data_IF_254504129311
#
_entry.id   IF_254504129311
#
_cell.length_a   1.000
_cell.length_b   1.000
_cell.length_c   1.000
_cell.angle_alpha   90.00
_cell.angle_beta   90.00
_cell.angle_gamma   90.00
#
_symmetry.space_group_name_H-M   'P 1'
#
loop_
_entity.id
_entity.type
_entity.pdbx_description
1 polymer ?
#
# COMPACT_ATOMS: atom_id res chain seq x y z
N UNK A 1 -8.67 -0.05 -19.10
CA UNK A 1 -8.68 -0.90 -17.87
C UNK A 1 -9.99 -1.18 -17.49
N UNK A 2 -10.92 -2.29 -16.63
CA UNK A 2 -11.88 -2.66 -16.75
C UNK A 2 -12.41 -1.69 -15.34
N UNK A 3 -11.66 -1.37 -14.45
CA UNK A 3 -12.14 -0.40 -13.72
C UNK A 3 -12.02 0.86 -13.69
N UNK A 4 -11.08 1.23 -13.86
CA UNK A 4 -10.71 2.65 -14.35
C UNK A 4 -10.80 3.21 -15.03
N UNK A 5 -11.05 2.61 -15.87
CA UNK A 5 -11.56 3.15 -17.76
C UNK A 5 -10.62 3.01 -18.86
N UNK A 6 -10.44 3.95 -19.78
CA UNK A 6 -9.99 4.14 -20.69
C UNK A 6 -8.83 5.15 -19.90
N UNK A 7 -7.10 4.69 -20.64
CA UNK A 7 -6.29 5.79 -20.84
C UNK A 7 -7.12 6.65 -21.42
N UNK A 8 -6.90 8.37 -20.77
CA UNK A 8 -6.94 9.21 -21.23
C UNK A 8 -6.03 9.68 -22.14
N UNK A 9 -5.80 9.43 -23.16
CA UNK A 9 -4.25 9.88 -24.24
C UNK A 9 -3.75 8.90 -25.38
N UNK A 10 -2.74 8.86 -25.48
CA UNK A 10 -2.31 8.15 -26.47
C UNK A 10 -1.12 7.10 -26.50
N UNK A 11 -1.83 5.79 -26.91
CA UNK A 11 -0.02 5.18 -26.16
C UNK A 11 0.34 4.24 -27.60
N UNK A 12 1.66 4.35 -27.94
CA UNK A 12 2.05 3.61 -28.98
C UNK A 12 3.02 2.52 -28.37
N UNK A 13 3.26 1.33 -28.95
CA UNK A 13 3.88 0.18 -28.83
C UNK A 13 5.18 0.56 -29.65
N UNK A 14 6.34 1.03 -29.02
CA UNK A 14 7.75 0.47 -30.16
C UNK A 14 8.29 -0.50 -28.95
N UNK A 15 9.47 -0.81 -30.02
CA UNK A 15 10.65 -2.00 -29.42
C UNK A 15 11.69 -0.73 -28.72
N UNK A 16 11.31 -1.24 -26.93
CA UNK A 16 11.78 -0.97 -26.14
C UNK A 16 11.47 -0.22 -24.84
N UNK A 17 10.20 0.64 -25.94
CA UNK A 17 9.51 1.86 -25.07
C UNK A 17 8.17 1.65 -25.11
N UNK A 18 7.20 2.60 -24.76
CA UNK A 18 5.86 3.24 -25.17
C UNK A 18 5.91 4.31 -25.22
N UNK A 19 5.76 5.24 -26.31
CA UNK A 19 5.30 6.35 -26.99
C UNK A 19 4.34 6.92 -25.79
N UNK A 20 4.08 7.52 -24.75
CA UNK A 20 2.60 7.80 -24.50
C UNK A 20 2.51 9.91 -24.34
N UNK A 21 1.42 10.06 -24.74
CA UNK A 21 1.34 11.58 -25.30
C UNK A 21 2.42 11.93 -25.77
N UNK A 22 3.22 11.45 -26.53
CA UNK A 22 4.14 12.08 -27.45
C UNK A 22 5.67 12.33 -26.77
N UNK A 23 5.84 11.41 -25.48
CA UNK A 23 6.85 11.35 -24.70
C UNK A 23 7.57 9.59 -25.06
N UNK A 24 8.60 9.31 -24.68
CA UNK A 24 9.35 8.09 -24.67
C UNK A 24 9.10 7.80 -22.98
N UNK A 25 9.16 6.48 -22.71
CA UNK A 25 8.46 5.34 -21.61
C UNK A 25 9.35 3.90 -21.67
N UNK A 26 10.87 4.30 -21.48
CA UNK A 26 11.45 2.89 -21.76
C UNK A 26 10.63 1.88 -20.99
N UNK A 27 10.79 0.96 -21.70
CA UNK A 27 10.53 -0.95 -20.92
C UNK A 27 11.22 -1.20 -20.47
N UNK A 28 12.03 -2.10 -19.30
CA UNK A 28 12.83 -2.84 -18.71
C UNK A 28 12.27 -4.24 -18.18
N UNK A 29 12.92 -5.19 -18.64
CA UNK A 29 12.37 -6.50 -18.21
C UNK A 29 13.44 -7.00 -17.54
N UNK A 30 13.64 -7.01 -16.48
CA UNK A 30 14.52 -7.35 -15.70
C UNK A 30 13.81 -8.13 -14.02
N UNK A 31 14.38 -9.13 -13.74
CA UNK A 31 13.92 -9.75 -12.47
C UNK A 31 14.81 -9.11 -11.14
N UNK A 32 15.96 -8.70 -11.39
CA UNK A 32 16.62 -8.51 -10.53
C UNK A 32 17.11 -7.07 -10.13
N UNK A 33 16.68 -6.31 -9.44
CA UNK A 33 16.55 -4.86 -9.17
C UNK A 33 17.63 -3.86 -9.40
N UNK A 34 18.71 -4.53 -8.99
CA UNK A 34 20.25 -4.15 -8.75
C UNK A 34 21.26 -4.38 -10.38
N UNK A 35 20.29 -4.60 -11.21
CA UNK A 35 20.80 -4.97 -12.47
C UNK A 35 20.15 -3.70 -13.64
N UNK A 36 19.06 -2.92 -12.89
CA UNK A 36 18.22 -2.45 -13.59
C UNK A 36 19.03 -0.71 -13.88
N UNK A 37 19.14 -0.18 -14.69
CA UNK A 37 19.88 1.00 -15.45
C UNK A 37 19.66 2.23 -15.06
N UNK A 38 19.30 1.99 -13.16
CA UNK A 38 18.46 3.48 -12.85
C UNK A 38 19.49 4.44 -12.80
N UNK A 39 20.52 4.38 -12.39
CA UNK A 39 22.01 5.56 -12.14
C UNK A 39 21.89 5.99 -14.26
N UNK A 40 22.24 5.23 -15.24
CA UNK A 40 22.25 5.51 -16.67
C UNK A 40 21.08 6.78 -17.15
N UNK A 41 19.90 6.21 -16.74
CA UNK A 41 18.30 6.79 -17.04
C UNK A 41 18.33 7.89 -16.05
N UNK A 42 19.06 8.65 -15.12
CA UNK A 42 18.85 9.62 -14.05
C UNK A 42 17.66 9.51 -13.72
N UNK A 43 17.61 7.98 -12.61
CA UNK A 43 15.72 8.14 -11.81
C UNK A 43 16.25 8.60 -10.67
N UNK A 44 15.21 9.54 -10.49
CA UNK A 44 15.50 10.13 -8.77
C UNK A 44 14.57 9.34 -7.41
N UNK A 45 13.03 9.11 -8.34
CA UNK A 45 13.26 8.00 -7.21
C UNK A 45 11.93 6.86 -7.94
N UNK A 46 12.05 5.29 -7.17
CA UNK A 46 11.57 4.15 -7.57
C UNK A 46 10.30 4.44 -6.70
N UNK A 47 9.22 3.91 -7.50
CA UNK A 47 8.20 3.15 -6.55
C UNK A 47 8.13 1.51 -7.32
N UNK A 48 8.76 0.83 -5.98
CA UNK A 48 8.14 -0.43 -5.81
C UNK A 48 7.33 -1.12 -5.54
N UNK A 49 6.77 -1.33 -6.42
CA UNK A 49 5.14 -1.93 -6.82
C UNK A 49 4.70 -3.46 -7.19
N UNK A 50 6.08 -4.01 -6.72
CA UNK A 50 5.94 -5.31 -7.07
C UNK A 50 5.34 -6.61 -6.35
N UNK A 51 5.25 -6.24 -5.01
CA UNK A 51 4.62 -6.81 -4.01
C UNK A 51 5.90 -7.45 -3.02
N UNK A 52 7.20 -7.95 -4.00
CA UNK A 52 8.77 -8.77 -3.65
C UNK A 52 9.70 -8.12 -2.90
N UNK A 53 9.81 -6.87 -3.00
CA UNK A 53 10.80 -6.04 -2.64
C UNK A 53 10.07 -5.38 -1.12
N UNK A 54 9.26 -5.32 -0.64
CA UNK A 54 9.13 -5.23 0.64
C UNK A 54 9.43 -5.43 1.78
N UNK A 55 10.80 -5.20 1.73
CA UNK A 55 11.63 -5.25 3.06
C UNK A 55 12.98 -3.67 2.50
N UNK A 56 13.30 -3.03 3.51
CA UNK A 56 14.14 -2.05 3.34
C UNK A 56 15.57 -2.62 2.29
N UNK A 57 16.20 -3.48 2.87
CA UNK A 57 17.11 -4.21 2.49
C UNK A 57 16.97 -4.53 0.98
N UNK A 58 15.92 -5.40 0.79
CA UNK A 58 15.14 -5.51 -0.39
C UNK A 58 15.07 -4.15 -1.72
N UNK A 59 14.68 -3.19 -1.32
CA UNK A 59 14.35 -1.88 -1.75
C UNK A 59 15.54 -1.37 -2.08
N UNK A 60 16.45 -1.56 -1.25
CA UNK A 60 17.90 -0.81 -1.79
C UNK A 60 18.98 -1.12 -2.74
N UNK A 61 17.97 -2.49 -3.29
CA UNK A 61 18.76 -2.71 -4.61
C UNK A 61 18.78 -2.20 -5.76
N UNK A 62 17.25 -1.09 -5.52
CA UNK A 62 17.10 0.17 -6.37
C UNK A 62 18.15 0.85 -6.62
N UNK A 63 18.27 1.38 -5.19
CA UNK A 63 19.48 2.37 -4.78
C UNK A 63 21.06 2.20 -5.30
N UNK A 64 20.92 0.86 -5.17
CA UNK A 64 22.21 0.26 -5.89
C UNK A 64 22.59 0.26 -7.23
N UNK A 65 21.07 0.11 -7.91
CA UNK A 65 20.81 0.24 -9.53
C UNK A 65 21.29 1.76 -9.73
N UNK A 66 21.63 3.11 -8.91
CA UNK A 66 21.59 4.41 -8.85
C UNK A 66 20.42 4.68 -8.67
N UNK A 67 19.33 4.46 -8.59
CA UNK A 67 18.17 5.62 -8.34
C UNK A 67 18.41 6.07 -6.68
N UNK A 68 18.21 7.49 -6.74
CA UNK A 68 18.20 8.66 -5.48
C UNK A 68 17.59 7.71 -4.24
N UNK A 69 16.46 7.60 -4.56
CA UNK A 69 15.38 6.96 -3.45
C UNK A 69 14.15 5.89 -4.24
N UNK A 70 13.40 5.51 -2.70
CA UNK A 70 12.22 4.38 -3.33
C UNK A 70 11.36 4.67 -2.22
N UNK A 71 10.30 4.59 -2.52
CA UNK A 71 9.35 4.13 -2.48
C UNK A 71 8.29 3.17 -2.32
N UNK A 72 8.19 2.37 -1.58
CA UNK A 72 7.38 1.04 -1.51
C UNK A 72 6.00 1.29 -1.07
N UNK A 73 4.95 0.43 -2.37
CA UNK A 73 3.66 0.66 -2.49
C UNK A 73 3.08 -0.16 -1.13
N UNK A 74 3.42 -0.56 -0.84
CA UNK A 74 2.71 -1.42 0.34
C UNK A 74 3.34 -1.63 2.03
N UNK A 75 2.69 -1.88 2.87
CA UNK A 75 3.10 -2.48 4.22
C UNK A 75 4.74 -2.71 4.15
N UNK A 76 5.65 -2.38 5.02
CA UNK A 76 7.07 -2.92 4.78
C UNK A 76 7.74 -3.46 5.69
N UNK A 77 9.08 -3.82 6.01
CA UNK A 77 9.49 -3.80 7.59
C UNK A 77 11.04 -3.70 6.98
N UNK A 78 11.51 -2.69 7.87
CA UNK A 78 12.56 -3.04 8.40
C UNK A 78 12.83 -1.22 9.34
N UNK A 79 13.82 -0.43 8.66
CA UNK A 79 14.10 0.57 9.84
C UNK A 79 13.76 2.29 9.12
N UNK A 80 12.64 2.36 8.43
CA UNK A 80 12.10 3.17 7.67
C UNK A 80 10.94 3.95 7.97
N UNK A 81 10.60 5.27 7.51
CA UNK A 81 9.32 5.86 8.18
C UNK A 81 8.48 5.33 6.99
N UNK A 82 7.23 5.04 7.88
CA UNK A 82 5.78 4.50 7.31
C UNK A 82 5.08 6.08 7.19
N UNK A 83 4.68 6.46 5.61
CA UNK A 83 3.91 7.70 5.24
C UNK A 83 2.52 7.65 4.59
N UNK A 84 2.13 7.94 5.47
CA UNK A 84 0.18 8.53 4.76
C UNK A 84 0.78 10.10 4.43
N UNK A 85 0.07 10.73 3.55
CA UNK A 85 0.43 11.67 3.41
C UNK A 85 -0.36 12.94 3.53
N UNK A 86 -0.30 14.04 4.28
CA UNK A 86 -1.38 14.47 5.08
C UNK A 86 -1.47 14.40 6.36
N UNK A 87 -0.99 13.36 6.70
CA UNK A 87 -1.36 12.76 8.13
C UNK A 87 0.27 12.98 8.76
N UNK A 88 1.52 12.37 8.45
CA UNK A 88 2.69 12.56 9.30
C UNK A 88 3.95 12.73 7.96
N UNK A 89 3.67 12.91 6.56
CA UNK A 89 4.65 13.34 5.83
C UNK A 89 5.51 14.13 5.71
N UNK A 90 5.15 15.41 7.03
CA UNK A 90 6.29 16.58 7.17
C UNK A 90 7.15 15.76 7.89
N UNK A 91 7.14 14.70 8.30
CA UNK A 91 8.02 13.79 9.28
C UNK A 91 9.01 13.71 8.22
N UNK A 92 9.26 13.85 7.15
CA UNK A 92 10.10 13.81 5.97
C UNK A 92 11.09 14.57 5.86
N UNK A 93 12.50 14.79 6.50
CA UNK A 93 13.60 15.30 5.99
C UNK A 93 13.97 15.52 5.13
N UNK A 94 14.08 14.23 3.84
CA UNK A 94 14.88 14.17 2.81
C UNK A 94 16.24 13.34 2.86
N UNK A 95 16.44 13.18 3.96
CA UNK A 95 17.68 12.26 3.83
C UNK A 95 17.59 10.80 3.87
N UNK A 96 16.16 10.18 4.04
CA UNK A 96 15.76 8.85 4.18
C UNK A 96 15.69 8.33 2.49
N UNK A 97 16.16 7.45 2.15
CA UNK A 97 16.45 6.59 0.91
C UNK A 97 15.36 5.84 0.47
N UNK A 98 14.84 5.04 1.59
CA UNK A 98 13.61 3.99 1.27
C UNK A 98 12.17 4.66 2.39
N UNK A 99 11.16 4.50 1.76
CA UNK A 99 10.14 4.91 2.75
C UNK A 99 9.04 3.66 2.10
N UNK A 100 7.66 3.95 3.11
CA UNK A 100 6.86 2.99 3.08
C UNK A 100 5.41 3.64 2.90
N UNK A 101 4.84 4.08 1.54
CA UNK A 101 3.66 4.47 1.67
C UNK A 101 2.37 3.82 2.31
N UNK A 102 2.69 3.17 3.11
CA UNK A 102 1.72 1.90 3.93
C UNK A 102 0.92 1.08 3.24
N UNK A 103 -0.42 0.50 3.50
CA UNK A 103 -1.07 0.01 2.77
C UNK A 103 -2.77 1.14 2.12
N UNK A 104 -3.30 0.78 1.12
CA UNK A 104 -5.21 1.46 1.06
C UNK A 104 -5.51 1.43 2.70
N UNK A 105 -5.68 0.49 2.98
CA UNK A 105 -6.41 0.30 4.70
C UNK A 105 -5.89 1.63 5.32
N UNK A 106 -4.49 1.47 5.44
CA UNK A 106 -4.38 2.79 6.24
C UNK A 106 -4.24 4.22 5.81
N UNK A 107 -3.89 4.15 4.83
CA UNK A 107 -4.67 5.76 4.17
C UNK A 107 -5.65 5.81 4.62
N UNK A 108 -6.78 4.92 4.09
CA UNK A 108 -8.25 5.28 4.65
C UNK A 108 -8.53 5.55 6.20
N UNK A 109 -7.39 4.52 6.90
CA UNK A 109 -8.08 4.38 8.55
C UNK A 109 -7.41 5.88 9.27
N UNK A 110 -5.81 6.12 8.66
CA UNK A 110 -5.31 7.37 9.05
C UNK A 110 -5.49 8.46 9.51
N UNK A 111 -6.36 9.01 8.49
CA UNK A 111 -7.05 10.63 9.01
C UNK A 111 -8.49 10.77 9.74
N UNK A 112 -9.29 9.58 9.35
CA UNK A 112 -10.06 9.13 10.17
C UNK A 112 -9.53 9.24 11.78
N UNK A 113 -8.47 8.06 11.83
CA UNK A 113 -8.30 8.20 13.22
C UNK A 113 -7.32 9.18 14.55
N UNK A 114 -6.48 10.27 13.28
CA UNK A 114 -6.30 11.13 13.96
C UNK A 114 -6.70 11.91 14.14
N UNK A 115 -7.76 12.42 13.46
CA UNK A 115 -9.28 13.59 14.11
C UNK A 115 -9.88 13.34 14.66
N UNK A 116 -10.09 11.91 15.54
CA UNK A 116 -10.48 11.13 16.65
C UNK A 116 -9.23 11.36 17.28
N UNK A 117 -8.36 11.03 17.66
CA UNK A 117 -7.52 10.97 18.67
C UNK A 117 -7.06 12.41 19.20
N UNK A 118 -6.92 13.99 17.75
CA UNK A 118 -6.60 15.04 18.24
C UNK A 118 -7.93 15.39 18.90
N UNK A 119 -9.00 14.89 18.73
CA UNK A 119 -9.94 15.33 18.96
C UNK A 119 -10.59 15.27 20.52
N UNK A 120 -11.08 13.64 20.55
CA UNK A 120 -11.57 13.38 21.41
C UNK A 120 -11.03 11.85 22.44
N UNK A 121 -9.34 12.08 22.49
CA UNK A 121 -8.67 10.98 22.46
C UNK A 121 -8.74 9.33 22.28
N UNK A 122 -8.39 8.60 21.99
CA UNK A 122 -8.81 7.39 21.64
C UNK A 122 -8.31 5.87 22.32
N UNK A 123 -8.91 5.85 23.18
CA UNK A 123 -8.35 4.63 24.35
C UNK A 123 -8.26 2.70 23.49
N UNK A 124 -9.04 2.63 23.08
CA UNK A 124 -9.15 1.81 22.17
C UNK A 124 -9.89 1.90 20.93
N UNK A 125 -9.65 0.58 19.59
CA UNK A 125 -10.48 0.41 18.66
C UNK A 125 -10.90 -0.72 17.79
N UNK A 126 -11.26 -1.39 17.20
CA UNK A 126 -11.69 -2.48 16.15
C UNK A 126 -11.80 -1.87 15.07
N UNK A 127 -11.18 -2.09 13.77
CA UNK A 127 -10.80 -2.17 12.48
C UNK A 127 -11.82 -2.96 12.15
N UNK A 128 -12.75 -2.91 11.33
CA UNK A 128 -13.36 -3.83 10.21
C UNK A 128 -13.16 -2.64 8.81
N UNK A 129 -12.46 -3.56 7.35
CA UNK A 129 -12.55 -2.91 6.21
C UNK A 129 -13.43 -4.71 5.52
N UNK A 130 -13.82 -3.51 5.01
CA UNK A 130 -14.98 -4.40 3.80
C UNK A 130 -14.37 -4.17 2.63
N UNK A 131 -13.43 -4.50 2.13
CA UNK A 131 -12.19 -4.57 0.68
C UNK A 131 -12.89 -5.01 -0.67
N UNK A 132 -12.40 -4.71 -1.27
CA UNK A 132 -12.65 -5.13 -2.75
C UNK A 132 -11.81 -6.27 -2.89
N UNK A 133 -11.88 -7.68 -3.89
CA UNK A 133 -10.92 -8.79 -4.06
C UNK A 133 -9.83 -8.12 -4.69
N UNK A 134 -8.69 -8.63 -4.36
CA UNK A 134 -7.11 -8.14 -5.13
C UNK A 134 -6.43 -9.50 -5.94
N UNK A 135 -5.48 -9.31 -6.56
CA UNK A 135 -4.70 -10.24 -7.42
C UNK A 135 -4.07 -10.91 -6.48
N UNK A 136 -4.29 -10.97 -5.85
CA UNK A 136 -4.03 -12.10 -4.81
C UNK A 136 -4.52 -12.97 -4.42
N UNK A 137 -5.98 -12.76 -4.97
CA UNK A 137 -7.06 -14.22 -4.32
C UNK A 137 -7.10 -15.00 -5.85
N UNK A 138 -7.24 -16.43 -5.45
CA UNK A 138 -7.21 -17.24 -6.63
C UNK A 138 -8.67 -16.48 -7.43
N UNK A 139 -8.84 -16.83 -8.94
CA UNK A 139 -9.85 -16.38 -9.51
C UNK A 139 -10.76 -17.53 -9.27
N UNK A 140 -10.63 -18.94 -9.53
CA UNK A 140 -11.38 -19.56 -8.55
C UNK A 140 -10.93 -20.82 -7.61
N UNK A 141 -11.43 -21.37 -7.11
CA UNK A 141 -10.78 -22.66 -6.05
C UNK A 141 -9.51 -23.41 -5.93
N UNK A 142 -8.44 -22.88 -5.92
CA UNK A 142 -7.12 -23.77 -6.12
C UNK A 142 -6.15 -23.46 -4.73
N UNK A 143 -4.84 -24.12 -4.88
CA UNK A 143 -4.12 -23.58 -3.62
C UNK A 143 -3.45 -22.18 -3.91
N UNK A 144 -3.37 -21.74 -3.09
CA UNK A 144 -2.45 -20.53 -2.96
C UNK A 144 -1.60 -20.66 -2.70
N UNK A 145 0.12 -19.70 -3.46
CA UNK A 145 0.96 -19.81 -3.43
C UNK A 145 1.63 -19.60 -1.57
N UNK A 146 0.93 -18.58 -1.24
CA UNK A 146 1.50 -18.43 0.67
C UNK A 146 0.93 -18.76 1.56
N UNK A 147 0.42 -20.00 1.08
CA UNK A 147 -0.74 -21.16 2.03
C UNK A 147 -2.09 -20.40 2.61
N UNK A 148 -2.12 -19.51 2.45
CA UNK A 148 -3.48 -19.48 2.49
C UNK A 148 -4.70 -19.28 2.04
N UNK A 149 -5.24 -20.20 2.91
CA UNK A 149 -6.27 -20.97 2.50
C UNK A 149 -7.94 -20.79 2.16
N UNK A 150 -7.85 -18.78 2.63
CA UNK A 150 -9.12 -18.26 2.24
C UNK A 150 -9.17 -17.54 0.83
N UNK A 151 -7.75 -16.58 0.84
CA UNK A 151 -6.92 -16.31 -0.56
C UNK A 151 -7.02 -17.58 -1.69
N UNK A 152 -7.16 -18.88 -0.78
CA UNK A 152 -7.09 -19.63 -1.93
C UNK A 152 -8.68 -20.31 -2.82
N UNK A 153 -9.82 -19.74 -2.20
CA UNK A 153 -11.36 -19.65 -2.75
C UNK A 153 -11.20 -18.35 -3.97
N UNK A 154 -12.28 -18.58 -4.09
CA UNK A 154 -12.50 -18.04 -6.01
C UNK A 154 -12.92 -16.58 -5.28
N UNK A 155 -12.78 -15.51 -5.79
CA UNK A 155 -12.37 -14.49 -5.15
C UNK A 155 -13.60 -13.66 -5.24
N UNK A 156 -14.37 -13.94 -6.32
CA UNK A 156 -15.24 -12.61 -7.18
C UNK A 156 -17.00 -13.91 -6.57
N UNK A 157 -16.61 -14.68 -5.83
CA UNK A 157 -18.03 -15.50 -5.37
C UNK A 157 -17.86 -15.66 -3.53
N UNK A 158 -17.27 -15.03 -2.82
CA UNK A 158 -17.44 -14.82 -1.64
C UNK A 158 -16.99 -13.52 -0.89
N UNK A 159 -17.43 -14.26 0.38
CA UNK A 159 -17.01 -13.01 1.41
C UNK A 159 -15.92 -13.64 2.43
N UNK A 160 -14.32 -13.14 2.24
CA UNK A 160 -13.42 -14.11 2.33
C UNK A 160 -12.58 -13.19 3.53
N UNK A 161 -12.90 -13.50 4.64
CA UNK A 161 -12.16 -13.07 5.81
C UNK A 161 -10.51 -13.07 5.66
N UNK A 162 -9.93 -11.95 6.02
CA UNK A 162 -8.35 -11.88 5.82
C UNK A 162 -7.92 -11.04 7.05
N UNK A 163 -6.52 -11.50 7.79
CA UNK A 163 -5.74 -10.95 8.67
C UNK A 163 -5.32 -9.43 7.51
N UNK A 164 -5.37 -8.49 8.70
CA UNK A 164 -4.90 -7.21 7.96
C UNK A 164 -3.74 -6.52 8.72
N UNK A 165 -2.62 -6.15 8.43
CA UNK A 165 -1.97 -5.09 9.56
C UNK A 165 -2.11 -3.60 9.28
N UNK A 166 -3.08 -3.16 8.90
CA UNK A 166 -3.83 -1.77 8.87
C UNK A 166 -3.52 -1.04 9.98
N UNK A 167 -4.66 -1.76 10.88
CA UNK A 167 -4.55 -1.15 12.30
C UNK A 167 -3.41 -0.77 12.99
N UNK A 168 -2.61 -2.15 13.09
CA UNK A 168 -1.56 -2.20 14.16
C UNK A 168 -0.50 -1.29 13.72
N UNK A 169 -0.12 -1.09 12.03
CA UNK A 169 0.30 -0.39 11.54
C UNK A 169 0.75 0.80 11.79
N UNK A 170 -0.65 1.46 12.19
CA UNK A 170 -1.07 2.79 12.51
C UNK A 170 0.23 3.47 13.53
N UNK A 171 0.53 2.98 14.81
CA UNK A 171 1.42 3.15 15.21
C UNK A 171 2.49 4.15 14.72
N UNK A 172 2.86 3.35 13.88
CA UNK A 172 4.12 3.67 13.11
C UNK A 172 3.73 5.40 12.15
N UNK A 173 2.67 5.30 12.10
CA UNK A 173 1.91 6.58 11.23
C UNK A 173 1.60 7.92 12.24
N UNK A 174 0.82 7.18 13.11
CA UNK A 174 0.47 8.24 14.53
C UNK A 174 0.85 7.08 15.81
N UNK A 175 2.31 8.15 16.44
CA UNK A 175 3.16 6.95 17.72
C UNK A 175 1.88 6.83 19.15
N UNK A 176 0.82 7.98 19.17
CA UNK A 176 -0.39 8.51 20.00
C UNK A 176 -1.22 6.93 19.58
N UNK A 177 -1.43 6.26 18.59
CA UNK A 177 -2.34 5.25 18.82
C UNK A 177 -1.38 4.20 18.78
N UNK A 178 -0.42 3.85 18.88
CA UNK A 178 1.20 2.41 18.90
C UNK A 178 -0.22 1.68 19.72
N UNK A 179 -0.04 0.33 19.88
CA UNK A 179 -1.13 -0.88 20.67
C UNK A 179 -2.67 -0.13 20.90
N UNK A 180 -3.34 1.15 20.06
CA UNK A 180 -4.54 0.80 20.20
C UNK A 180 -5.55 0.70 19.47
N UNK A 181 -5.32 0.03 18.10
CA UNK A 181 -5.98 -0.61 17.58
C UNK A 181 -5.66 -1.41 16.69
N UNK A 182 -5.83 -2.44 16.97
CA UNK A 182 -6.35 -3.90 15.51
C UNK A 182 -7.43 -3.34 14.82
N UNK A 183 -7.31 -5.02 14.03
CA UNK A 183 -8.45 -5.04 12.99
C UNK A 183 -8.55 -6.10 12.45
N UNK A 184 -9.30 -6.55 11.13
CA UNK A 184 -9.54 -7.69 10.12
C UNK A 184 -10.12 -7.18 9.15
N UNK A 185 -10.09 -8.18 8.02
CA UNK A 185 -10.72 -7.40 6.65
C UNK A 185 -11.86 -8.77 6.43
N UNK A 186 -13.00 -8.27 5.69
CA UNK A 186 -13.86 -8.78 4.35
C UNK A 186 -13.68 -8.69 3.17
N UNK A 187 -12.61 -9.16 2.11
CA UNK A 187 -12.78 -9.25 1.10
C UNK A 187 -14.10 -9.66 0.42
N UNK A 188 -14.50 -8.90 -0.45
CA UNK A 188 -16.39 -9.06 -1.03
C UNK A 188 -15.85 -8.93 -2.54
N UNK A 189 -16.85 -9.86 -3.68
CA UNK A 189 -16.71 -9.59 -4.95
C UNK A 189 -16.99 -8.42 -5.62
N UNK A 190 -16.20 -7.45 -5.26
CA UNK A 190 -16.39 -6.08 -5.98
C UNK A 190 -14.86 -5.59 -6.55
N UNK A 191 -14.60 -5.20 -7.58
CA UNK A 191 -13.17 -5.15 -9.04
C UNK A 191 -12.20 -4.23 -7.78
N UNK A 192 -13.12 -3.19 -7.48
CA UNK A 192 -12.21 -2.17 -6.69
C UNK A 192 -13.03 -1.29 -5.82
N UNK A 193 -12.76 -0.24 -5.07
CA UNK A 193 -13.69 0.54 -3.86
C UNK A 193 -14.15 -0.46 -2.50
N UNK A 194 -13.13 0.28 -1.56
CA UNK A 194 -13.11 -0.41 -0.33
C UNK A 194 -13.88 0.48 0.74
N UNK A 195 -14.44 -0.03 1.84
CA UNK A 195 -14.27 1.07 2.86
C UNK A 195 -13.63 1.10 4.09
N UNK A 196 -13.60 1.44 5.18
CA UNK A 196 -12.94 1.18 6.90
C UNK A 196 -14.11 1.47 8.17
N UNK A 197 -14.77 0.64 8.72
CA UNK A 197 -15.14 0.79 9.38
C UNK A 197 -14.44 0.99 10.42
N UNK A 198 -14.75 1.96 12.03
CA UNK A 198 -13.83 1.59 13.29
C UNK A 198 -14.71 2.13 13.93
N UNK A 199 -14.87 1.14 15.35
CA UNK A 199 -15.52 0.86 16.25
C UNK A 199 -14.67 1.03 17.34
N UNK A 200 -14.37 2.58 17.91
CA UNK A 200 -13.91 3.00 19.18
C UNK A 200 -14.28 3.39 20.49
N UNK A 201 -13.62 3.61 21.60
CA UNK A 201 -13.86 3.88 23.11
C UNK A 201 -13.17 5.27 23.04
N UNK A 202 -13.59 6.23 22.89
CA UNK A 202 -13.06 7.79 23.00
C UNK A 202 -13.39 7.99 24.61
N UNK A 203 -11.89 9.14 24.70
CA UNK A 203 -11.63 9.84 26.07
C UNK A 203 -13.04 10.70 27.06
N UNK A 204 -13.67 11.12 25.59
CA UNK A 204 -14.72 12.23 26.03
C UNK A 204 -16.30 11.82 25.50
N UNK A 205 -16.77 12.47 25.87
CA UNK A 205 -18.67 11.90 25.31
C UNK A 205 -18.95 12.88 24.51
N UNK A 206 -19.15 11.99 22.98
CA UNK A 206 -19.89 12.89 21.80
C UNK A 206 -21.04 12.56 21.31
N UNK A 207 -21.90 13.29 20.44
CA UNK A 207 -22.86 13.17 19.96
C UNK A 207 -22.62 12.55 18.47
N UNK A 208 -23.48 12.04 17.73
CA UNK A 208 -23.59 11.91 16.34
C UNK A 208 -24.15 13.33 15.61
#
# INVERSE_FOLDING_TARGET
DTTQGRFDGEVEVHDGFFNVNGKEVKVLANRNPEELPWGDLGVDIVLECTGFFTAQDKAELHIKAGAKKVVISAPATGDMKTIVYNVNHETLDGTETVISGASCTTNCLAPMAKVLEDKFGVVEGLMTTIHAYTGDQNTLDAPHPKGDFRRARAAAENIIPNTTGAAKAIGEVLPTLKGKLDGAAQHVPVPTGSLTELVTVLDKKVTV
#
